data_IF_492365622678
#
_entry.id   IF_492365622678
#
_cell.length_a   1.000
_cell.length_b   1.000
_cell.length_c   1.000
_cell.angle_alpha   90.00
_cell.angle_beta   90.00
_cell.angle_gamma   90.00
#
_symmetry.space_group_name_H-M   'P 1'
#
loop_
_entity.id
_entity.type
_entity.pdbx_description
1 polymer ?
#
# COMPACT_ATOMS: atom_id res chain seq x y z
N UNK A 1 8.52 6.44 -73.78
CA UNK A 1 8.10 5.61 -72.36
C UNK A 1 8.37 6.17 -71.02
N UNK A 2 8.20 7.03 -70.77
CA UNK A 2 8.49 6.94 -69.19
C UNK A 2 7.50 6.78 -68.00
N UNK A 3 7.48 6.31 -66.87
CA UNK A 3 7.06 5.41 -66.14
C UNK A 3 6.88 7.32 -65.21
N UNK A 4 5.91 8.17 -64.75
CA UNK A 4 5.73 9.12 -64.41
C UNK A 4 4.92 8.63 -62.43
N UNK A 5 5.45 8.64 -61.59
CA UNK A 5 5.11 8.42 -60.25
C UNK A 5 4.18 9.83 -59.71
N UNK A 6 2.74 10.10 -59.27
CA UNK A 6 2.46 10.81 -58.23
C UNK A 6 2.52 10.83 -57.31
N UNK A 7 2.71 12.28 -56.79
CA UNK A 7 2.87 12.19 -55.06
C UNK A 7 1.76 11.77 -53.94
N UNK A 8 1.93 10.92 -53.45
CA UNK A 8 1.13 10.94 -52.06
C UNK A 8 0.54 12.58 -51.22
N UNK A 9 -0.81 12.91 -51.28
CA UNK A 9 -1.43 13.96 -50.61
C UNK A 9 -1.69 13.17 -49.63
N UNK A 10 -1.54 13.41 -48.32
CA UNK A 10 -2.10 12.85 -46.84
C UNK A 10 -3.24 13.61 -46.81
N UNK A 11 -4.33 13.13 -46.73
CA UNK A 11 -6.06 12.67 -46.69
C UNK A 11 -5.89 12.85 -44.89
N UNK A 12 -6.11 14.16 -44.58
CA UNK A 12 -6.54 14.70 -43.14
C UNK A 12 -8.39 13.89 -42.99
N UNK A 13 -8.34 12.30 -42.45
CA UNK A 13 -9.80 12.02 -42.00
C UNK A 13 -9.96 12.77 -40.69
N UNK A 14 -11.29 13.68 -41.10
CA UNK A 14 -11.86 13.98 -40.03
C UNK A 14 -12.95 13.03 -39.50
N UNK A 15 -12.82 12.05 -38.39
CA UNK A 15 -13.53 10.85 -37.89
C UNK A 15 -14.60 11.77 -37.38
N UNK A 16 -15.61 11.47 -37.99
CA UNK A 16 -16.98 12.19 -37.39
C UNK A 16 -17.32 11.02 -36.25
N UNK A 17 -17.95 11.76 -34.96
CA UNK A 17 -18.52 10.94 -34.18
C UNK A 17 -19.42 10.86 -34.35
N UNK A 18 -19.67 9.22 -34.54
CA UNK A 18 -21.40 8.55 -34.50
C UNK A 18 -21.33 8.40 -33.12
N UNK A 19 -22.94 8.67 -32.84
CA UNK A 19 -23.76 9.13 -31.64
C UNK A 19 -23.69 8.00 -30.89
N UNK A 20 -23.27 8.24 -29.70
CA UNK A 20 -24.09 7.13 -28.16
C UNK A 20 -25.41 7.12 -28.39
N UNK A 21 -25.88 6.02 -28.81
CA UNK A 21 -26.88 5.70 -28.62
C UNK A 21 -27.73 6.26 -27.21
N UNK A 22 -29.15 6.21 -26.42
CA UNK A 22 -29.05 7.17 -25.15
C UNK A 22 -29.30 5.73 -24.53
N UNK A 23 -28.41 6.02 -23.55
CA UNK A 23 -27.56 4.69 -22.64
C UNK A 23 -28.98 4.00 -22.10
N UNK A 24 -28.80 2.76 -21.90
CA UNK A 24 -29.01 1.79 -21.26
C UNK A 24 -28.94 2.49 -19.45
N UNK A 25 -29.75 2.27 -18.79
CA UNK A 25 -29.20 3.06 -17.09
C UNK A 25 -28.21 1.95 -16.72
N UNK A 26 -26.99 2.28 -16.44
CA UNK A 26 -26.53 1.34 -15.42
C UNK A 26 -27.34 0.36 -14.63
N UNK A 27 -27.26 -0.56 -15.14
CA UNK A 27 -27.49 -2.09 -14.18
C UNK A 27 -27.11 -1.37 -13.00
N UNK A 28 -27.97 -1.37 -11.83
CA UNK A 28 -28.13 -0.98 -10.66
C UNK A 28 -26.89 -1.68 -9.93
N UNK A 29 -26.43 -1.48 -9.80
CA UNK A 29 -25.07 -2.04 -8.78
C UNK A 29 -24.90 -3.25 -8.07
N UNK A 30 -25.11 -4.03 -7.59
CA UNK A 30 -25.33 -4.77 -6.78
C UNK A 30 -24.54 -3.94 -5.06
N UNK A 31 -25.63 -4.07 -3.97
CA UNK A 31 -25.37 -3.54 -2.63
C UNK A 31 -24.11 -4.18 -2.35
N UNK A 32 -23.21 -2.78 -1.88
CA UNK A 32 -21.63 -3.34 -1.38
C UNK A 32 -22.29 -4.36 -0.36
N UNK A 33 -21.25 -5.11 -0.15
CA UNK A 33 -21.63 -6.38 0.37
C UNK A 33 -20.03 -6.06 1.77
N UNK A 34 -20.38 -6.06 2.75
CA UNK A 34 -19.54 -5.69 3.76
C UNK A 34 -19.56 -7.04 5.07
N UNK A 35 -17.99 -7.52 5.06
CA UNK A 35 -18.16 -8.52 6.33
C UNK A 35 -18.03 -7.49 8.12
N UNK A 36 -18.26 -8.09 8.72
CA UNK A 36 -18.35 -7.20 9.97
C UNK A 36 -17.71 -8.61 11.20
N UNK A 37 -16.70 -7.67 11.69
CA UNK A 37 -16.28 -8.64 12.70
C UNK A 37 -16.05 -7.85 13.97
N UNK A 38 -15.92 -8.55 15.54
CA UNK A 38 -15.44 -8.07 16.38
C UNK A 38 -13.85 -8.65 16.63
N UNK A 39 -13.10 -7.53 17.13
CA UNK A 39 -11.33 -7.67 16.78
C UNK A 39 -11.19 -8.64 18.38
N UNK A 40 -10.60 -9.62 18.31
CA UNK A 40 -9.56 -9.80 19.30
C UNK A 40 -7.89 -9.42 19.47
N UNK A 41 -7.56 -8.76 20.37
CA UNK A 41 -6.77 -8.24 20.06
C UNK A 41 -5.42 -9.26 21.24
N UNK A 42 -4.88 -9.78 20.30
CA UNK A 42 -3.87 -10.96 21.01
C UNK A 42 -2.65 -10.31 21.09
N UNK A 43 -1.71 -10.10 22.54
CA UNK A 43 -0.11 -9.88 22.74
C UNK A 43 0.28 -11.24 22.55
N UNK A 44 1.30 -11.06 21.78
CA UNK A 44 2.32 -12.02 21.77
C UNK A 44 3.54 -12.00 22.72
N UNK A 45 3.65 -13.00 23.52
CA UNK A 45 4.83 -13.13 24.76
C UNK A 45 5.98 -13.58 23.52
N UNK A 46 7.02 -13.28 23.88
CA UNK A 46 8.45 -13.36 22.99
C UNK A 46 8.31 -15.30 22.91
N UNK A 47 8.14 -15.77 23.96
CA UNK A 47 8.13 -17.21 23.69
C UNK A 47 7.23 -18.16 23.24
N UNK A 48 6.11 -16.72 21.81
CA UNK A 48 5.41 -17.60 20.92
C UNK A 48 3.98 -17.85 21.77
N UNK A 49 3.85 -17.63 22.97
CA UNK A 49 2.23 -18.23 23.87
C UNK A 49 1.97 -16.86 23.46
N UNK A 50 0.15 -16.92 23.41
CA UNK A 50 -0.61 -15.81 23.31
C UNK A 50 -0.97 -15.60 24.88
N UNK A 51 -1.10 -13.88 25.07
CA UNK A 51 -1.82 -13.60 26.16
C UNK A 51 -2.45 -12.60 25.69
N UNK A 52 -4.31 -13.20 25.98
CA UNK A 52 -5.11 -12.34 25.35
C UNK A 52 -5.02 -10.83 25.88
N UNK A 53 -4.77 -10.09 25.72
CA UNK A 53 -4.59 -8.71 26.18
C UNK A 53 -5.73 -7.90 26.01
N UNK A 54 -7.09 -8.24 25.40
CA UNK A 54 -8.24 -7.86 24.88
C UNK A 54 -9.37 -8.77 24.26
N UNK A 55 -9.57 -9.56 24.92
CA UNK A 55 -10.37 -10.39 24.12
C UNK A 55 -12.06 -9.47 24.59
N UNK A 56 -12.32 -9.77 23.04
CA UNK A 56 -14.14 -8.82 22.68
C UNK A 56 -13.87 -7.40 22.94
N UNK A 57 -12.77 -6.82 22.28
CA UNK A 57 -12.63 -5.45 22.51
C UNK A 57 -13.65 -4.70 21.81
N UNK A 58 -13.59 -3.22 21.85
CA UNK A 58 -14.50 -2.46 21.46
C UNK A 58 -14.14 -1.77 19.56
N UNK A 59 -13.76 -2.68 19.52
CA UNK A 59 -13.26 -2.43 17.96
C UNK A 59 -13.69 -3.79 17.03
N UNK A 60 -14.72 -2.99 16.01
CA UNK A 60 -15.48 -3.46 14.82
C UNK A 60 -14.19 -3.34 13.73
N UNK A 61 -14.39 -4.05 12.65
CA UNK A 61 -13.55 -4.36 11.43
C UNK A 61 -14.97 -4.36 10.01
N UNK A 62 -14.93 -3.44 9.30
CA UNK A 62 -15.73 -3.52 7.97
C UNK A 62 -14.78 -4.37 7.09
N UNK A 63 -14.39 -5.33 6.58
CA UNK A 63 -14.15 -5.95 5.13
C UNK A 63 -15.20 -5.70 4.28
N UNK A 64 -15.11 -3.98 3.14
CA UNK A 64 -15.86 -3.98 2.07
C UNK A 64 -15.18 -4.41 1.10
N UNK A 65 -16.23 -5.21 -0.13
CA UNK A 65 -15.08 -5.84 -1.18
C UNK A 65 -16.03 -4.64 -2.16
N UNK A 66 -15.71 -3.75 -2.77
CA UNK A 66 -16.63 -2.68 -4.07
C UNK A 66 -15.41 -3.07 -5.61
N UNK A 67 -16.36 -2.68 -6.58
CA UNK A 67 -15.51 -2.51 -7.75
C UNK A 67 -14.70 -1.07 -7.58
N UNK A 68 -13.19 -1.34 -8.11
CA UNK A 68 -12.92 -0.39 -8.21
C UNK A 68 -13.27 1.19 -9.59
N UNK A 69 -13.46 2.35 -9.24
CA UNK A 69 -13.89 3.25 -9.95
C UNK A 69 -12.43 4.21 -10.48
N UNK A 70 -12.55 4.95 -11.65
CA UNK A 70 -12.04 5.68 -12.19
C UNK A 70 -12.20 7.04 -11.09
N UNK A 71 -13.39 7.52 -10.68
CA UNK A 71 -13.81 8.03 -9.45
C UNK A 71 -13.47 7.82 -7.94
N UNK A 72 -13.08 8.60 -7.01
CA UNK A 72 -12.81 8.53 -5.47
C UNK A 72 -14.78 8.01 -5.29
N UNK A 73 -14.84 6.91 -4.43
CA UNK A 73 -15.98 6.94 -3.64
C UNK A 73 -15.52 6.63 -2.37
N UNK A 74 -17.09 7.26 -1.49
CA UNK A 74 -17.00 7.24 0.26
C UNK A 74 -17.43 6.19 0.81
N UNK A 75 -16.73 5.59 1.78
CA UNK A 75 -17.80 4.72 2.77
C UNK A 75 -17.80 5.23 4.10
N UNK A 76 -19.42 4.92 4.24
CA UNK A 76 -19.97 5.78 4.88
C UNK A 76 -20.87 4.23 5.80
N UNK A 77 -20.47 4.48 7.15
CA UNK A 77 -21.35 2.95 7.65
C UNK A 77 -22.12 4.04 9.09
N UNK A 78 -23.06 3.90 9.46
CA UNK A 78 -23.90 4.14 10.64
C UNK A 78 -23.58 2.72 11.16
N UNK A 79 -23.33 2.87 12.63
CA UNK A 79 -23.71 1.48 13.48
C UNK A 79 -24.33 2.26 14.70
N UNK A 80 -25.42 0.90 14.76
CA UNK A 80 -26.43 1.29 15.79
C UNK A 80 -27.06 3.28 15.87
N UNK A 81 -27.33 3.54 15.03
CA UNK A 81 -27.72 5.03 15.56
C UNK A 81 -26.49 6.22 14.84
N UNK A 82 -24.94 5.50 15.14
CA UNK A 82 -24.02 6.39 15.16
C UNK A 82 -22.97 6.17 14.10
N UNK A 83 -22.88 7.74 13.67
CA UNK A 83 -21.77 7.41 12.23
C UNK A 83 -20.77 6.91 12.24
N UNK A 84 -20.24 5.65 12.33
CA UNK A 84 -18.62 5.34 12.65
C UNK A 84 -17.60 5.74 11.46
N UNK A 85 -17.88 5.57 10.14
CA UNK A 85 -17.10 5.80 9.42
C UNK A 85 -18.01 7.11 8.65
N UNK A 86 -16.94 8.12 8.50
CA UNK A 86 -17.51 9.45 7.63
C UNK A 86 -16.78 9.32 6.64
N UNK A 87 -17.29 9.27 4.94
CA UNK A 87 -17.00 9.97 4.31
C UNK A 87 -15.23 9.49 3.49
N UNK A 88 -14.93 8.32 4.22
CA UNK A 88 -13.60 7.59 3.64
C UNK A 88 -13.36 7.11 2.28
N UNK A 89 -12.44 7.38 1.80
CA UNK A 89 -12.17 7.20 0.51
C UNK A 89 -11.70 5.78 -0.01
N UNK A 90 -12.65 4.96 -0.86
CA UNK A 90 -12.14 3.22 -1.34
C UNK A 90 -11.17 3.66 -2.40
N UNK A 91 -10.40 3.33 -2.60
CA UNK A 91 -9.16 2.87 -2.93
C UNK A 91 -8.96 1.97 -3.86
N UNK A 92 -9.04 2.21 -5.38
CA UNK A 92 -9.10 1.27 -6.41
C UNK A 92 -7.88 0.26 -6.54
N UNK A 93 -7.20 -0.45 -5.42
CA UNK A 93 -5.77 -0.57 -5.39
C UNK A 93 -5.41 -2.12 -6.31
N UNK A 94 -6.78 -2.36 -6.87
CA UNK A 94 -6.22 -3.80 -7.94
C UNK A 94 -6.73 -2.95 -9.41
N UNK A 95 -6.59 -1.65 -9.81
CA UNK A 95 -6.94 -1.38 -10.78
C UNK A 95 -8.45 -1.12 -11.00
N UNK A 96 -8.88 -0.61 -12.08
CA UNK A 96 -9.88 0.21 -12.32
C UNK A 96 -10.31 -1.06 -13.18
N UNK A 97 -11.87 -1.41 -13.07
CA UNK A 97 -12.98 -2.99 -13.40
C UNK A 97 -13.08 -3.59 -12.63
N UNK A 98 -11.84 -3.66 -11.68
CA UNK A 98 -11.21 -4.82 -10.62
C UNK A 98 -11.86 -5.01 -9.30
N UNK A 99 -12.83 -5.65 -8.42
CA UNK A 99 -12.78 -5.51 -7.18
C UNK A 99 -11.51 -5.46 -6.02
N UNK A 100 -11.45 -4.70 -4.89
CA UNK A 100 -10.65 -4.81 -4.09
C UNK A 100 -11.67 -5.30 -2.79
N UNK A 101 -10.58 -5.28 -1.76
CA UNK A 101 -11.32 -5.62 -0.07
C UNK A 101 -10.49 -4.57 0.78
N UNK A 102 -11.06 -3.18 1.03
CA UNK A 102 -10.40 -2.74 2.25
C UNK A 102 -11.15 -2.42 3.14
N UNK A 103 -10.56 -2.72 4.40
CA UNK A 103 -10.72 -3.06 5.58
C UNK A 103 -10.85 -1.93 6.44
N UNK A 104 -11.64 -1.36 7.33
CA UNK A 104 -12.16 -0.49 8.02
C UNK A 104 -12.19 -0.65 9.19
N UNK A 105 -11.66 -0.06 10.12
CA UNK A 105 -12.09 -0.01 11.77
C UNK A 105 -13.03 0.86 12.08
N UNK A 106 -13.49 0.54 13.02
CA UNK A 106 -14.32 1.29 14.07
C UNK A 106 -14.90 1.25 15.07
N UNK A 107 -15.84 1.86 15.89
CA UNK A 107 -16.18 1.86 17.32
C UNK A 107 -17.78 0.99 17.33
N UNK A 108 -17.59 -0.10 18.14
CA UNK A 108 -18.95 -1.01 18.32
C UNK A 108 -19.08 -0.08 19.17
N UNK A 109 -18.49 0.99 20.30
CA UNK A 109 -19.25 1.46 21.45
C UNK A 109 -19.55 0.18 22.96
N UNK A 110 -19.05 -1.00 23.06
CA UNK A 110 -19.56 -1.63 23.73
C UNK A 110 -18.01 -1.42 25.34
N UNK A 111 -18.41 -2.12 25.84
CA UNK A 111 -16.94 -2.20 26.72
C UNK A 111 -16.33 -3.61 26.62
N UNK A 112 -14.95 -3.53 26.44
CA UNK A 112 -14.38 -4.52 26.18
C UNK A 112 -14.57 -5.47 26.94
N UNK A 113 -14.58 -7.03 26.65
CA UNK A 113 -15.05 -8.32 27.40
C UNK A 113 -16.44 -8.44 27.05
N UNK A 114 -17.15 -7.63 26.42
CA UNK A 114 -17.92 -7.72 25.62
C UNK A 114 -18.80 -8.11 24.47
N UNK A 115 -19.12 -9.20 23.92
CA UNK A 115 -19.58 -10.16 23.19
C UNK A 115 -20.65 -10.14 22.42
N UNK A 116 -20.20 -9.47 21.41
CA UNK A 116 -21.46 -8.25 20.63
C UNK A 116 -21.73 -9.11 18.72
N UNK A 117 -22.73 -9.90 19.52
CA UNK A 117 -22.86 -10.89 17.94
C UNK A 117 -24.06 -10.69 16.91
N UNK A 118 -24.36 -9.30 16.93
CA UNK A 118 -25.15 -9.09 16.20
C UNK A 118 -25.00 -7.09 16.32
N UNK A 119 -24.82 -6.33 14.96
CA UNK A 119 -25.54 -4.86 15.24
C UNK A 119 -26.21 -4.54 14.12
N UNK A 120 -27.22 -3.06 14.36
CA UNK A 120 -27.60 -2.56 13.18
C UNK A 120 -27.11 -1.68 12.78
N UNK A 121 -26.74 -1.78 11.04
CA UNK A 121 -26.16 -0.84 10.29
C UNK A 121 -26.80 -0.37 9.02
N UNK A 122 -26.35 0.77 8.34
CA UNK A 122 -26.21 1.50 7.63
C UNK A 122 -25.47 1.52 6.53
N UNK A 123 -25.00 1.39 5.66
CA UNK A 123 -23.49 1.05 4.57
C UNK A 123 -23.92 1.79 3.27
N UNK A 124 -23.15 2.78 3.00
CA UNK A 124 -23.27 3.74 1.83
C UNK A 124 -21.72 3.66 0.88
N UNK A 125 -21.19 3.34 -0.38
CA UNK A 125 -20.68 3.40 -1.03
C UNK A 125 -20.67 4.79 -2.13
N UNK A 126 -21.00 5.97 -2.10
CA UNK A 126 -21.21 7.20 -3.07
C UNK A 126 -20.20 7.68 -3.95
N UNK A 127 -20.56 8.41 -4.26
CA UNK A 127 -19.59 8.98 -5.18
C UNK A 127 -19.24 10.28 -4.78
N UNK A 128 -20.19 10.59 -4.05
CA UNK A 128 -20.34 12.02 -3.67
C UNK A 128 -20.03 12.10 -1.90
N UNK A 129 -19.30 12.96 -1.12
CA UNK A 129 -19.25 12.92 0.63
C UNK A 129 -20.93 13.53 0.82
N UNK A 130 -21.35 12.48 1.90
CA UNK A 130 -22.71 12.10 2.43
C UNK A 130 -22.10 13.72 3.51
N UNK A 131 -23.45 13.65 3.50
CA UNK A 131 -24.22 15.48 4.80
C UNK A 131 -24.37 14.31 6.08
N UNK A 132 -25.15 13.48 5.98
CA UNK A 132 -25.15 13.30 7.39
C UNK A 132 -25.44 11.49 7.01
N UNK A 133 -25.60 10.46 8.22
CA UNK A 133 -25.08 9.25 8.80
C UNK A 133 -26.21 8.48 7.25
N UNK A 134 -25.63 7.41 6.83
CA UNK A 134 -27.00 6.60 5.61
C UNK A 134 -28.03 6.09 6.44
N UNK A 135 -29.01 5.96 6.17
CA UNK A 135 -30.06 5.08 7.17
C UNK A 135 -29.74 3.72 7.46
N UNK A 136 -29.72 3.31 8.59
CA UNK A 136 -30.15 1.94 9.17
C UNK A 136 -30.56 0.57 8.03
N UNK A 137 -29.93 0.28 7.29
CA UNK A 137 -31.16 -0.72 6.29
C UNK A 137 -31.00 -2.41 6.97
N UNK A 138 -30.17 -2.67 7.74
CA UNK A 138 -30.22 -3.78 8.33
C UNK A 138 -29.29 -4.18 9.32
N UNK A 139 -29.31 -5.75 9.93
CA UNK A 139 -28.58 -6.07 10.89
C UNK A 139 -27.19 -7.00 10.38
N UNK A 140 -26.11 -7.05 10.47
CA UNK A 140 -25.12 -7.69 10.75
C UNK A 140 -24.24 -8.82 11.62
N UNK A 141 -24.22 -10.10 11.59
CA UNK A 141 -23.59 -10.79 12.25
C UNK A 141 -22.39 -10.38 12.20
N UNK A 142 -21.46 -10.28 13.81
CA UNK A 142 -20.21 -10.00 13.83
C UNK A 142 -19.12 -11.50 13.79
N UNK A 143 -18.34 -11.64 12.85
CA UNK A 143 -17.25 -12.50 13.25
C UNK A 143 -16.20 -12.11 14.19
N UNK A 144 -15.51 -13.10 15.20
CA UNK A 144 -14.01 -13.05 15.79
C UNK A 144 -13.28 -12.94 14.25
N UNK A 145 -12.47 -11.42 15.04
CA UNK A 145 -11.34 -11.81 14.34
C UNK A 145 -9.92 -11.67 15.43
N UNK A 146 -8.96 -12.64 15.62
CA UNK A 146 -8.14 -12.36 16.15
C UNK A 146 -7.01 -11.70 15.21
N UNK A 147 -6.65 -10.26 15.98
CA UNK A 147 -5.60 -9.25 15.87
C UNK A 147 -4.12 -9.79 16.44
N UNK A 148 -3.06 -10.28 15.82
CA UNK A 148 -1.93 -10.59 16.52
C UNK A 148 -0.48 -9.60 16.63
N UNK A 149 -0.44 -8.58 17.21
CA UNK A 149 0.76 -7.73 16.60
C UNK A 149 1.91 -7.59 17.85
N UNK A 150 3.28 -8.28 17.39
CA UNK A 150 3.78 -8.51 18.43
C UNK A 150 4.99 -7.61 18.47
N UNK A 151 5.98 -7.41 19.68
CA UNK A 151 6.95 -6.26 20.05
C UNK A 151 7.72 -6.46 19.63
N UNK A 152 9.14 -5.39 19.26
CA UNK A 152 10.36 -5.57 18.67
C UNK A 152 10.63 -6.56 20.22
N UNK A 153 12.25 -6.55 19.98
CA UNK A 153 13.27 -7.42 20.92
C UNK A 153 13.33 -6.86 22.16
N UNK A 154 13.08 -7.93 23.50
CA UNK A 154 12.72 -7.90 24.50
C UNK A 154 12.17 -6.92 25.17
N UNK A 155 10.84 -6.78 24.89
CA UNK A 155 10.05 -5.68 25.22
C UNK A 155 8.56 -6.02 25.71
N UNK A 156 8.12 -5.52 26.47
CA UNK A 156 6.21 -5.79 27.05
C UNK A 156 5.67 -5.50 25.90
N UNK A 157 4.36 -6.19 26.02
CA UNK A 157 3.64 -6.31 25.34
C UNK A 157 2.84 -4.96 25.01
N UNK A 158 2.40 -4.46 24.14
CA UNK A 158 1.67 -3.52 23.59
C UNK A 158 0.41 -3.09 24.82
N UNK A 159 0.54 -2.57 25.88
CA UNK A 159 -0.08 -1.88 26.92
C UNK A 159 -1.04 -1.05 26.11
N UNK A 160 -1.91 -1.71 25.98
CA UNK A 160 -3.94 -1.02 25.31
C UNK A 160 -3.30 -0.35 24.41
N UNK A 161 -4.45 -0.90 23.57
CA UNK A 161 -5.09 -0.33 21.84
C UNK A 161 -6.08 0.83 22.35
N UNK A 162 -6.13 2.26 22.57
CA UNK A 162 -7.10 3.00 22.76
C UNK A 162 -8.72 2.41 21.90
N UNK A 163 -9.54 3.52 22.40
CA UNK A 163 -10.85 2.99 21.88
C UNK A 163 -10.61 3.58 20.68
N UNK A 164 -11.32 2.46 19.64
CA UNK A 164 -11.11 3.38 18.63
C UNK A 164 -12.17 4.39 18.29
N UNK A 165 -11.92 5.50 17.63
CA UNK A 165 -12.14 6.98 17.40
C UNK A 165 -13.31 6.58 16.59
N UNK A 166 -14.01 7.21 16.09
CA UNK A 166 -14.81 7.69 14.97
C UNK A 166 -13.71 7.75 13.78
N UNK A 167 -13.63 7.26 12.46
CA UNK A 167 -12.94 7.00 10.92
C UNK A 167 -13.54 8.36 10.52
N UNK A 168 -12.68 9.42 10.20
CA UNK A 168 -13.14 10.65 9.84
C UNK A 168 -12.23 10.90 8.89
N UNK A 169 -13.27 10.67 7.36
CA UNK A 169 -12.73 11.46 6.12
C UNK A 169 -12.93 12.66 5.84
N UNK A 170 -13.12 12.96 4.59
CA UNK A 170 -13.98 13.85 3.69
C UNK A 170 -13.62 13.70 2.13
N UNK A 171 -14.14 14.62 1.49
CA UNK A 171 -14.16 15.42 -0.08
C UNK A 171 -12.66 14.71 -0.28
N UNK A 172 -11.95 14.05 -1.24
CA UNK A 172 -10.98 14.25 -1.96
C UNK A 172 -10.42 15.32 -2.65
N UNK A 173 -9.41 16.13 -1.99
CA UNK A 173 -8.89 17.46 -2.52
C UNK A 173 -7.92 17.09 -3.46
N UNK A 174 -7.60 15.90 -4.24
CA UNK A 174 -6.82 15.94 -5.13
C UNK A 174 -7.08 14.27 -5.48
N UNK A 175 -6.46 13.93 -6.76
CA UNK A 175 -6.71 12.47 -7.25
C UNK A 175 -6.28 11.57 -5.92
N UNK A 176 -6.46 10.10 -5.94
CA UNK A 176 -6.01 9.76 -4.64
C UNK A 176 -4.61 8.97 -5.58
N UNK A 177 -3.63 8.89 -5.30
CA UNK A 177 -2.40 7.96 -5.23
C UNK A 177 -2.66 6.43 -4.69
N UNK A 178 -2.44 5.48 -5.12
CA UNK A 178 -1.78 4.41 -4.56
C UNK A 178 -1.03 3.80 -5.76
N UNK A 179 -0.49 2.39 -4.86
CA UNK A 179 0.38 1.62 -5.91
C UNK A 179 -0.90 0.42 -6.50
N UNK A 180 -0.80 0.36 -7.48
CA UNK A 180 -1.72 -0.95 -8.13
C UNK A 180 -1.09 -2.18 -8.01
N UNK A 181 -1.83 -3.21 -8.05
CA UNK A 181 -1.17 -4.40 -7.76
C UNK A 181 -0.17 -4.71 -6.64
N UNK A 182 -0.28 -4.65 -5.52
CA UNK A 182 0.52 -4.33 -5.07
C UNK A 182 0.44 -5.93 -4.21
N UNK A 183 1.70 -6.35 -3.90
CA UNK A 183 1.65 -7.95 -3.65
C UNK A 183 1.50 -7.49 -2.05
N UNK A 184 0.48 -8.81 -1.64
CA UNK A 184 0.54 -8.71 0.49
C UNK A 184 0.75 -10.31 0.61
N UNK A 185 1.81 -10.52 1.42
CA UNK A 185 2.17 -11.66 1.46
C UNK A 185 1.68 -12.24 2.85
N UNK A 186 1.12 -13.60 3.00
CA UNK A 186 1.37 -14.41 4.28
C UNK A 186 3.02 -14.23 4.59
N UNK A 187 2.72 -14.27 6.08
CA UNK A 187 4.11 -13.88 6.73
C UNK A 187 4.10 -14.46 8.24
N UNK A 188 5.27 -15.22 8.54
CA UNK A 188 5.51 -15.80 9.73
C UNK A 188 5.27 -15.04 10.94
N UNK A 189 5.30 -15.63 12.65
CA UNK A 189 6.08 -15.12 13.25
C UNK A 189 6.70 -14.18 13.65
N UNK A 190 6.02 -12.27 13.90
CA UNK A 190 6.72 -11.09 14.41
C UNK A 190 7.34 -11.31 12.72
N UNK A 191 6.76 -11.12 11.97
CA UNK A 191 8.07 -10.85 10.68
C UNK A 191 7.11 -9.50 9.51
N UNK A 192 6.60 -8.74 10.14
CA UNK A 192 5.64 -7.13 9.93
C UNK A 192 7.22 -6.54 9.06
N UNK A 193 8.07 -6.60 9.42
CA UNK A 193 8.88 -5.98 9.04
C UNK A 193 9.75 -6.85 7.29
N UNK A 194 9.85 -7.92 7.86
CA UNK A 194 11.05 -8.99 6.27
C UNK A 194 9.27 -8.72 5.30
N UNK A 195 8.65 -8.95 6.01
CA UNK A 195 6.89 -8.88 5.06
C UNK A 195 6.77 -7.50 4.30
N UNK A 196 6.62 -6.64 4.97
CA UNK A 196 6.47 -4.92 4.27
C UNK A 196 8.00 -4.62 3.22
N UNK A 197 8.84 -5.02 3.51
CA UNK A 197 10.09 -5.10 2.88
C UNK A 197 9.87 -5.87 1.48
N UNK A 198 9.39 -7.63 1.67
CA UNK A 198 9.95 -8.23 0.77
C UNK A 198 8.37 -7.94 -0.27
N UNK A 199 7.45 -7.13 0.19
CA UNK A 199 6.13 -6.52 -1.07
C UNK A 199 6.67 -5.57 -1.60
N UNK A 200 7.59 -4.69 -0.94
CA UNK A 200 7.92 -3.54 -1.65
C UNK A 200 8.68 -3.91 -2.77
N UNK A 201 9.67 -4.76 -2.49
CA UNK A 201 10.71 -5.44 -3.82
C UNK A 201 10.32 -6.07 -4.84
N UNK A 202 9.04 -6.98 -4.26
CA UNK A 202 8.40 -7.68 -5.48
C UNK A 202 7.56 -6.68 -6.14
N UNK A 203 7.21 -5.50 -6.02
CA UNK A 203 6.27 -4.42 -6.72
C UNK A 203 7.49 -4.39 -7.82
N UNK A 204 8.64 -3.21 -6.80
CA UNK A 204 9.89 -2.77 -7.89
C UNK A 204 10.11 -3.76 -8.61
N UNK A 205 10.04 -5.27 -8.92
CA UNK A 205 10.54 -6.08 -9.50
C UNK A 205 9.91 -6.48 -10.39
N UNK A 206 8.37 -6.54 -10.27
CA UNK A 206 7.14 -6.83 -11.24
C UNK A 206 7.20 -5.48 -12.26
N UNK A 207 6.83 -4.36 -11.47
CA UNK A 207 6.48 -2.71 -12.35
C UNK A 207 7.55 -1.81 -12.44
N UNK A 208 8.62 -2.34 -11.99
CA UNK A 208 9.63 -1.44 -12.29
C UNK A 208 11.13 -2.04 -12.48
N UNK A 209 10.75 -3.67 -12.95
CA UNK A 209 12.61 -3.96 -13.48
C UNK A 209 13.45 -4.25 -13.04
N UNK A 210 13.35 -4.22 -11.53
CA UNK A 210 14.50 -4.23 -10.22
C UNK A 210 15.10 -5.99 -10.93
N UNK A 211 16.28 -5.97 -11.53
CA UNK A 211 16.66 -7.46 -11.49
C UNK A 211 17.81 -7.82 -10.57
N UNK A 212 16.47 -8.44 -9.42
CA UNK A 212 17.19 -9.57 -8.70
C UNK A 212 16.51 -10.77 -8.13
N UNK A 213 16.94 -11.88 -8.23
CA UNK A 213 16.42 -12.99 -7.62
C UNK A 213 15.53 -13.33 -6.70
N UNK A 214 14.56 -13.88 -6.47
CA UNK A 214 13.53 -13.88 -5.91
C UNK A 214 14.15 -14.61 -4.49
N UNK A 215 14.97 -15.50 -4.44
CA UNK A 215 15.55 -15.98 -2.96
C UNK A 215 15.86 -14.62 -2.28
N UNK A 216 16.49 -13.47 -2.63
CA UNK A 216 16.89 -12.43 -2.05
C UNK A 216 15.88 -11.50 -1.24
N UNK A 217 15.08 -11.72 -2.40
CA UNK A 217 13.87 -10.66 -1.79
C UNK A 217 12.57 -11.39 -1.19
N UNK A 218 12.70 -12.47 -0.95
CA UNK A 218 11.97 -13.56 -0.20
C UNK A 218 11.78 -12.94 1.69
N UNK A 219 10.82 -13.35 1.76
CA UNK A 219 10.44 -12.87 3.56
C UNK A 219 11.57 -13.80 4.35
N UNK A 220 11.39 -15.24 4.25
CA UNK A 220 12.82 -15.85 4.62
C UNK A 220 14.11 -15.03 4.86
N UNK A 221 14.97 -14.59 3.24
CA UNK A 221 15.84 -14.17 3.31
C UNK A 221 16.38 -12.79 3.91
N UNK A 222 15.00 -11.98 3.75
CA UNK A 222 14.99 -10.73 4.55
C UNK A 222 14.77 -10.86 6.21
N UNK A 223 14.16 -11.58 6.62
CA UNK A 223 14.16 -12.35 8.27
C UNK A 223 15.47 -12.60 8.87
N UNK A 224 16.34 -13.12 7.56
CA UNK A 224 17.53 -13.55 8.46
C UNK A 224 18.30 -12.03 8.68
N UNK A 225 17.98 -11.30 7.96
CA UNK A 225 18.82 -10.08 8.44
C UNK A 225 18.10 -8.57 9.22
N UNK A 226 16.75 -8.91 8.89
CA UNK A 226 15.79 -7.51 9.63
C UNK A 226 15.22 -7.58 11.05
N UNK A 227 15.68 -9.08 11.43
CA UNK A 227 14.82 -9.67 13.04
C UNK A 227 16.17 -9.65 14.02
N UNK A 228 15.92 -9.32 14.94
CA UNK A 228 16.88 -9.37 15.97
C UNK A 228 17.90 -10.89 15.82
N UNK A 229 18.43 -11.41 16.82
CA UNK A 229 19.32 -12.93 16.67
C UNK A 229 18.26 -13.90 17.50
N UNK A 230 17.63 -13.50 18.01
CA UNK A 230 16.63 -14.42 18.70
C UNK A 230 15.44 -14.93 17.88
N UNK A 231 14.97 -16.21 17.92
CA UNK A 231 13.87 -17.09 17.25
C UNK A 231 12.83 -16.16 17.02
N UNK A 232 12.66 -15.78 18.55
CA UNK A 232 11.31 -14.88 18.87
C UNK A 232 11.42 -13.51 18.99
N UNK A 233 12.49 -13.03 18.53
CA UNK A 233 12.58 -11.72 18.01
C UNK A 233 11.65 -10.82 17.12
N UNK A 234 11.52 -10.13 17.58
CA UNK A 234 10.80 -8.84 16.13
C UNK A 234 11.83 -8.73 15.22
N UNK A 235 11.27 -7.57 14.84
CA UNK A 235 12.36 -6.64 13.89
C UNK A 235 13.69 -5.96 15.24
N UNK A 236 14.42 -5.90 14.32
CA UNK A 236 15.80 -4.97 15.05
C UNK A 236 15.02 -3.74 14.70
N UNK A 237 15.67 -2.70 16.10
CA UNK A 237 15.17 -1.53 16.26
C UNK A 237 16.03 -0.79 14.87
N UNK A 238 16.84 -1.09 14.74
CA UNK A 238 17.90 -0.56 13.50
C UNK A 238 17.19 -1.43 12.29
N UNK A 239 16.09 -1.85 11.87
CA UNK A 239 16.09 -2.99 10.68
C UNK A 239 16.45 -1.91 9.38
N UNK A 240 16.08 -0.42 9.44
CA UNK A 240 16.42 0.04 8.48
C UNK A 240 17.59 0.29 7.70
N UNK A 241 18.54 0.42 9.35
CA UNK A 241 20.26 0.47 8.51
C UNK A 241 20.60 -1.01 8.16
N UNK A 242 19.99 -1.80 8.84
CA UNK A 242 20.43 -3.30 8.26
C UNK A 242 19.87 -3.84 7.09
N UNK A 243 18.50 -2.98 6.99
CA UNK A 243 18.17 -3.21 5.10
C UNK A 243 19.29 -2.37 4.05
N UNK A 244 19.47 -0.99 4.56
CA UNK A 244 20.89 -0.39 3.54
C UNK A 244 21.66 -1.10 3.59
N UNK A 245 22.58 -1.36 4.66
CA UNK A 245 23.31 -2.65 4.41
C UNK A 245 23.56 -3.50 3.40
N UNK A 246 22.03 -4.17 3.42
CA UNK A 246 21.64 -5.44 2.69
C UNK A 246 21.70 -5.30 0.70
N UNK A 247 21.27 -4.24 1.11
CA UNK A 247 20.98 -3.10 -0.26
C UNK A 247 22.86 -3.08 -0.67
N UNK A 248 23.25 -2.29 0.28
CA UNK A 248 25.18 -2.66 -0.21
C UNK A 248 25.26 -3.52 -1.03
N UNK A 249 25.43 -4.45 0.40
CA UNK A 249 26.08 -5.96 -0.04
C UNK A 249 25.59 -7.05 -0.80
N UNK A 250 24.37 -6.69 -1.28
CA UNK A 250 23.68 -7.65 -2.40
C UNK A 250 23.86 -6.56 -3.47
N UNK A 251 24.50 -5.63 -3.38
CA UNK A 251 24.68 -4.25 -5.18
C UNK A 251 23.33 -4.34 -5.13
N UNK A 252 22.17 -4.53 -4.98
CA UNK A 252 20.84 -3.71 -5.35
C UNK A 252 21.16 -2.80 -5.99
N UNK A 253 20.23 -2.55 -7.04
CA UNK A 253 20.22 -0.64 -7.78
C UNK A 253 19.15 -0.25 -7.27
N UNK A 254 19.37 0.10 -5.68
CA UNK A 254 18.36 0.49 -5.14
C UNK A 254 18.67 1.85 -4.21
N UNK A 255 17.93 2.77 -3.93
CA UNK A 255 17.98 4.21 -3.59
C UNK A 255 16.81 3.80 -2.12
N UNK A 256 17.74 3.84 -0.39
CA UNK A 256 17.10 4.12 0.49
C UNK A 256 16.92 5.53 1.25
N UNK A 257 15.76 6.04 1.58
CA UNK A 257 15.15 7.39 2.22
C UNK A 257 15.05 7.10 3.51
N UNK A 258 15.32 7.88 4.84
CA UNK A 258 14.44 7.38 5.61
C UNK A 258 14.04 8.73 5.65
N UNK A 259 12.32 8.69 5.68
CA UNK A 259 11.44 9.90 5.64
C UNK A 259 10.68 9.82 7.07
N UNK A 260 11.37 10.97 8.30
CA UNK A 260 10.98 11.36 9.70
C UNK A 260 9.53 11.83 9.92
N UNK A 261 8.85 12.57 8.21
CA UNK A 261 7.35 13.06 8.28
C UNK A 261 6.75 12.53 7.20
N UNK A 262 5.34 12.55 7.68
CA UNK A 262 4.42 12.42 6.77
C UNK A 262 4.49 13.12 5.00
N UNK A 263 4.59 14.21 5.33
CA UNK A 263 4.14 15.30 4.10
C UNK A 263 5.26 14.72 2.98
N UNK A 264 6.61 14.21 3.35
CA UNK A 264 7.56 14.05 2.79
C UNK A 264 7.37 12.04 2.19
N UNK A 265 6.76 11.22 3.15
CA UNK A 265 6.12 9.99 2.44
C UNK A 265 5.28 9.94 1.58
N UNK A 266 4.35 11.27 1.83
CA UNK A 266 3.07 11.60 1.25
C UNK A 266 3.61 12.20 -0.32
N UNK A 267 5.02 12.72 -0.94
CA UNK A 267 5.12 13.54 -1.94
C UNK A 267 5.87 12.72 -2.33
N UNK A 268 7.02 11.75 -2.06
CA UNK A 268 7.22 10.01 -2.55
C UNK A 268 6.60 9.10 -3.04
N UNK A 269 5.52 8.93 -2.62
CA UNK A 269 4.28 7.74 -2.86
C UNK A 269 3.87 8.48 -4.35
N UNK A 270 3.29 9.64 -4.69
CA UNK A 270 2.95 10.54 -5.05
C UNK A 270 3.98 10.44 -6.20
N UNK A 271 4.99 10.08 -6.30
CA UNK A 271 5.94 10.03 -7.96
C UNK A 271 5.39 8.67 -8.22
N UNK A 272 5.23 7.62 -8.09
CA UNK A 272 4.70 6.38 -8.65
C UNK A 272 5.85 5.74 -8.80
N UNK A 273 7.28 5.90 -8.17
CA UNK A 273 8.59 5.07 -8.62
C UNK A 273 8.99 4.47 -7.49
N UNK A 274 8.23 5.09 -6.07
CA UNK A 274 8.61 4.61 -4.44
C UNK A 274 7.86 3.91 -4.08
N UNK A 275 8.06 2.83 -3.01
CA UNK A 275 7.82 1.79 -2.08
C UNK A 275 8.32 2.51 -0.86
N UNK A 276 6.72 2.17 0.15
CA UNK A 276 6.92 3.31 1.46
C UNK A 276 6.69 2.00 2.42
N UNK A 277 7.51 1.75 3.53
CA UNK A 277 7.63 0.77 4.59
C UNK A 277 7.12 1.77 5.54
N UNK A 278 6.44 1.82 6.19
CA UNK A 278 5.50 3.03 7.74
C UNK A 278 5.91 2.04 9.17
N UNK A 279 6.89 2.22 9.17
CA UNK A 279 6.73 2.03 11.15
C UNK A 279 6.55 2.91 12.01
N UNK A 280 5.59 2.44 12.74
CA UNK A 280 5.28 3.02 14.47
C UNK A 280 5.33 1.97 15.23
N UNK A 281 5.91 3.14 16.41
CA UNK A 281 6.62 2.91 17.38
C UNK A 281 6.12 3.09 18.59
N UNK A 282 5.52 2.64 19.80
CA UNK A 282 5.64 3.41 21.11
C UNK A 282 6.38 2.88 21.95
N UNK A 283 7.08 3.67 22.85
CA UNK A 283 8.37 3.04 23.62
C UNK A 283 8.86 1.57 22.60
N UNK A 284 8.51 0.34 23.43
CA UNK A 284 9.34 -0.71 23.00
C UNK A 284 8.34 -2.00 22.06
N UNK A 285 7.02 -1.73 21.38
CA UNK A 285 6.28 -2.01 20.83
C UNK A 285 6.39 -1.27 19.39
N UNK A 286 6.77 -2.25 18.45
CA UNK A 286 6.18 -1.63 17.00
C UNK A 286 5.72 -2.33 15.77
N UNK A 287 5.13 -1.93 14.92
CA UNK A 287 4.35 -2.74 13.62
C UNK A 287 5.14 -2.07 12.57
N UNK A 288 5.01 -2.48 11.70
CA UNK A 288 5.55 -2.03 10.32
C UNK A 288 4.68 -2.55 9.33
N UNK A 289 4.49 -1.72 8.00
CA UNK A 289 3.38 -1.91 6.86
C UNK A 289 4.07 -1.36 5.78
N UNK A 290 3.49 -1.70 4.45
CA UNK A 290 3.79 -0.99 3.73
C UNK A 290 2.62 -0.11 3.19
N UNK A 291 2.90 1.24 3.08
CA UNK A 291 2.06 2.53 2.39
C UNK A 291 2.10 2.30 1.29
N UNK A 292 0.56 1.92 0.79
CA UNK A 292 0.47 1.67 -0.68
C UNK A 292 -0.77 2.65 -1.45
N UNK A 293 -1.65 3.84 -0.27
CA UNK A 293 -2.40 4.72 -0.83
C UNK A 293 -2.67 5.94 0.07
N UNK A 294 -3.09 6.88 -0.41
CA UNK A 294 -3.01 8.08 -0.20
C UNK A 294 -4.34 8.96 -0.94
N UNK A 295 -5.26 9.09 0.06
CA UNK A 295 -6.09 10.54 -0.47
C UNK A 295 -5.58 11.94 0.51
N UNK A 296 -5.67 13.28 -0.69
CA UNK A 296 -5.78 14.03 0.35
C UNK A 296 -6.98 14.72 0.78
N UNK A 297 -7.20 14.94 1.83
CA UNK A 297 -8.86 15.38 2.54
C UNK A 297 -8.94 17.08 2.35
N UNK A 298 -10.08 17.09 2.14
CA UNK A 298 -10.69 18.74 1.96
C UNK A 298 -10.42 19.55 3.24
N UNK A 299 -10.54 19.11 4.70
CA UNK A 299 -9.90 18.71 5.83
C UNK A 299 -8.61 19.22 6.26
N UNK A 300 -7.48 19.14 4.94
CA UNK A 300 -6.15 19.13 5.67
C UNK A 300 -6.03 17.67 5.77
N UNK A 301 -6.35 16.26 6.07
CA UNK A 301 -6.10 15.68 6.49
C UNK A 301 -5.60 14.63 5.33
N UNK A 302 -4.86 13.25 5.49
CA UNK A 302 -5.22 12.28 4.35
C UNK A 302 -5.88 11.12 4.83
N UNK A 303 -6.47 10.25 4.00
CA UNK A 303 -6.80 8.99 3.51
C UNK A 303 -5.66 8.22 3.92
N UNK A 304 -4.75 7.04 4.51
CA UNK A 304 -4.01 6.38 4.16
C UNK A 304 -4.18 4.78 4.25
N UNK A 305 -3.94 4.23 3.22
CA UNK A 305 -4.26 2.99 3.12
C UNK A 305 -2.70 2.33 3.14
N UNK A 306 -2.76 1.33 3.76
CA UNK A 306 -1.74 -0.12 4.11
C UNK A 306 -2.00 -1.23 3.97
N UNK A 307 -0.95 -2.10 3.40
CA UNK A 307 -1.23 -3.26 3.18
C UNK A 307 -0.15 -4.05 4.47
N UNK A 308 -0.84 -4.71 5.31
CA UNK A 308 -0.48 -5.09 6.63
C UNK A 308 -0.61 -6.78 6.94
N UNK A 309 0.30 -7.51 7.50
CA UNK A 309 0.29 -8.71 8.79
C UNK A 309 -0.86 -8.14 10.06
N UNK A 310 -1.65 -8.46 9.91
CA UNK A 310 -2.69 -8.32 11.27
C UNK A 310 -2.70 -9.57 12.02
N UNK A 311 -2.39 -10.77 12.04
CA UNK A 311 -2.28 -11.82 12.78
C UNK A 311 -1.02 -12.42 12.10
N UNK A 312 0.09 -12.19 13.41
CA UNK A 312 1.43 -12.25 13.39
C UNK A 312 1.26 -14.01 14.70
N UNK A 313 0.56 -14.98 14.99
CA UNK A 313 0.49 -15.46 15.29
C UNK A 313 0.80 -16.34 14.74
N UNK A 314 2.05 -17.40 15.85
CA UNK A 314 3.09 -18.86 14.56
C UNK A 314 1.74 -19.74 14.16
N UNK A 315 2.02 -19.88 12.91
CA UNK A 315 1.29 -20.98 11.90
C UNK A 315 -0.28 -19.92 11.89
N UNK A 316 -0.20 -19.26 12.32
CA UNK A 316 -1.67 -17.83 11.37
C UNK A 316 -1.60 -17.58 10.29
N UNK A 317 -2.95 -17.82 9.30
CA UNK A 317 -2.78 -17.07 8.11
C UNK A 317 -3.74 -15.80 8.09
N UNK A 318 -2.79 -14.72 8.32
CA UNK A 318 -3.31 -13.19 8.36
C UNK A 318 -2.28 -11.86 7.65
N UNK A 319 -1.26 -12.10 6.97
CA UNK A 319 -0.65 -11.25 6.47
C UNK A 319 -1.33 -10.80 5.26
N UNK A 320 -2.39 -10.60 4.87
CA UNK A 320 -3.50 -10.17 4.02
C UNK A 320 -3.78 -8.74 3.73
N UNK A 321 -4.29 -8.48 4.83
CA UNK A 321 -4.83 -7.22 4.85
C UNK A 321 -4.75 -6.29 4.63
N UNK A 322 -5.37 -5.33 3.55
CA UNK A 322 -5.23 -3.93 3.36
C UNK A 322 -5.89 -2.78 4.20
N UNK A 323 -5.37 -2.52 5.01
CA UNK A 323 -6.25 -1.39 5.99
C UNK A 323 -6.40 0.17 5.31
N UNK A 324 -7.49 0.76 5.56
CA UNK A 324 -7.92 2.08 5.16
C UNK A 324 -7.58 2.97 6.75
N UNK A 325 -7.10 4.03 7.34
CA UNK A 325 -7.53 5.16 8.29
C UNK A 325 -7.13 6.40 7.75
N UNK A 326 -6.75 7.27 9.06
CA UNK A 326 -6.69 8.52 8.61
C UNK A 326 -5.55 8.89 9.19
N UNK A 327 -4.63 9.71 8.37
CA UNK A 327 -3.60 11.04 9.12
C UNK A 327 -3.84 12.05 9.94
N UNK A 328 -3.90 12.64 10.81
CA UNK A 328 -4.09 13.84 11.19
C UNK A 328 -3.05 15.14 10.94
N UNK A 329 -3.25 15.85 9.97
CA UNK A 329 -1.59 16.95 9.63
C UNK A 329 -1.15 17.73 10.65
N UNK A 330 -2.80 18.01 12.24
CA UNK A 330 -2.44 18.55 12.93
C UNK A 330 -1.58 17.90 14.10
N UNK A 331 -1.83 16.94 14.81
CA UNK A 331 -1.61 16.32 15.62
C UNK A 331 -0.52 15.34 15.33
N UNK A 332 -0.70 14.80 14.13
CA UNK A 332 0.46 13.70 13.26
C UNK A 332 0.43 12.57 13.61
N UNK A 333 -1.13 12.32 14.07
CA UNK A 333 -1.72 10.75 14.71
C UNK A 333 -2.05 10.13 13.64
N UNK A 334 -2.11 8.68 13.23
CA UNK A 334 -3.02 8.10 12.63
C UNK A 334 -4.14 7.18 13.41
N UNK A 335 -5.22 7.04 13.11
CA UNK A 335 -6.64 6.95 13.65
C UNK A 335 -6.96 5.26 12.74
N UNK A 336 -7.29 4.38 13.05
CA UNK A 336 -7.99 3.42 12.62
C UNK A 336 -7.39 2.50 11.88
N UNK A 337 -5.97 2.28 12.04
CA UNK A 337 -5.29 1.79 11.59
C UNK A 337 -4.65 0.85 12.62
N UNK A 338 -5.02 -0.26 13.20
CA UNK A 338 -4.21 -1.44 13.60
C UNK A 338 -2.78 -1.38 14.06
N UNK A 339 -2.13 -1.63 14.89
CA UNK A 339 -0.38 -1.05 15.58
C UNK A 339 -0.27 0.00 15.20
N UNK A 340 -1.33 1.14 14.59
CA UNK A 340 -0.65 3.12 14.26
C UNK A 340 -1.35 3.78 14.76
N UNK A 341 -2.61 3.21 15.52
CA UNK A 341 -3.71 4.22 16.19
C UNK A 341 -3.08 3.91 17.63
N UNK A 342 -2.48 5.05 18.43
CA UNK A 342 -2.12 5.48 19.41
C UNK A 342 -2.30 7.21 19.95
N UNK A 343 -3.20 7.41 20.40
CA UNK A 343 -3.70 8.82 20.82
C UNK A 343 -2.75 9.75 21.23
N UNK A 344 -1.48 9.48 21.77
CA UNK A 344 -0.54 10.63 22.30
C UNK A 344 0.84 10.23 22.47
N UNK A 345 1.26 8.80 21.63
CA UNK A 345 2.88 8.07 22.06
C UNK A 345 3.35 7.83 20.32
N UNK A 346 2.48 7.42 19.27
CA UNK A 346 3.50 7.37 18.07
C UNK A 346 4.37 8.09 17.59
N UNK A 347 6.13 7.24 17.55
CA UNK A 347 6.70 7.65 16.51
C UNK A 347 6.61 7.13 15.32
N UNK A 348 5.81 7.62 13.74
CA UNK A 348 6.72 6.99 12.91
C UNK A 348 7.83 7.15 12.20
N UNK A 349 8.31 6.19 11.76
CA UNK A 349 9.43 6.13 10.86
C UNK A 349 8.64 6.33 9.08
N UNK A 350 9.57 6.07 8.36
CA UNK A 350 8.88 5.92 7.10
C UNK A 350 10.01 5.52 6.11
N UNK A 351 10.14 4.57 5.40
CA UNK A 351 11.62 3.71 4.68
C UNK A 351 11.01 4.29 3.34
N UNK A 352 11.55 4.96 2.50
CA UNK A 352 11.27 4.96 0.98
C UNK A 352 12.35 4.49 0.24
N UNK A 353 11.85 3.80 -0.90
CA UNK A 353 13.05 2.94 -1.73
C UNK A 353 12.03 3.08 -2.72
N UNK A 354 13.45 3.67 -4.04
CA UNK A 354 13.23 3.57 -5.11
C UNK A 354 14.11 3.08 -6.48
N UNK A 355 14.00 2.85 -7.62
CA UNK A 355 15.39 1.94 -8.08
C UNK A 355 16.38 3.41 -8.10
N UNK A 356 17.60 3.14 -8.64
CA UNK A 356 18.84 4.17 -8.29
C UNK A 356 18.36 4.42 -10.09
N UNK A 357 18.35 5.83 -10.22
CA UNK A 357 18.56 6.73 -11.82
C UNK A 357 19.25 5.83 -12.53
N UNK A 358 20.83 5.40 -12.02
CA UNK A 358 21.67 4.93 -12.50
C UNK A 358 21.72 3.17 -13.22
N UNK A 359 20.75 2.96 -12.47
CA UNK A 359 20.30 1.56 -13.11
C UNK A 359 19.63 1.20 -14.28
N UNK A 360 18.72 2.29 -14.99
CA UNK A 360 18.46 2.23 -16.53
C UNK A 360 19.46 1.98 -17.29
N UNK A 361 19.06 0.92 -18.08
CA UNK A 361 19.83 0.35 -19.37
C UNK A 361 19.55 1.70 -20.13
N UNK A 362 20.93 1.76 -20.91
CA UNK A 362 21.12 2.95 -22.23
C UNK A 362 19.53 2.75 -22.71
N UNK A 363 18.71 4.10 -22.65
CA UNK A 363 17.43 3.73 -23.88
C UNK A 363 18.15 3.66 -25.58
N UNK A 364 17.12 2.54 -26.02
CA UNK A 364 17.61 2.37 -27.11
C UNK A 364 18.17 3.08 -28.07
N UNK A 365 17.63 4.60 -28.10
CA UNK A 365 17.93 5.34 -28.40
C UNK A 365 19.79 5.70 -28.35
N UNK A 366 20.40 5.77 -27.37
CA UNK A 366 21.81 5.25 -26.82
C UNK A 366 22.65 4.74 -27.23
N UNK A 367 21.81 3.21 -27.27
CA UNK A 367 22.39 1.86 -27.59
C UNK A 367 22.74 2.20 -29.35
N UNK A 368 21.40 3.27 -30.11
CA UNK A 368 21.87 3.26 -31.44
C UNK A 368 22.62 4.35 -31.98
N UNK A 369 23.06 5.35 -30.89
CA UNK A 369 24.16 6.15 -30.73
C UNK A 369 25.43 5.61 -30.81
N UNK A 370 25.54 4.49 -29.62
CA UNK A 370 26.75 4.04 -29.72
C UNK A 370 27.03 2.71 -30.96
N UNK A 371 26.34 2.14 -31.34
CA UNK A 371 26.02 1.17 -32.80
C UNK A 371 26.56 2.27 -33.61
N UNK A 372 25.73 3.71 -34.32
CA UNK A 372 25.84 4.04 -35.14
C UNK A 372 27.68 4.85 -34.90
N UNK A 373 28.12 5.28 -33.41
CA UNK A 373 29.28 5.57 -33.19
C UNK A 373 30.34 4.72 -33.81
N UNK A 374 30.17 3.75 -33.49
CA UNK A 374 31.04 2.51 -33.78
C UNK A 374 31.07 2.24 -35.34
N UNK A 375 30.04 2.57 -36.26
CA UNK A 375 29.86 1.93 -36.92
C UNK A 375 30.74 3.25 -38.53
N UNK A 376 30.38 4.66 -37.55
CA UNK A 376 30.75 5.48 -38.62
C UNK A 376 32.74 5.63 -38.14
N UNK A 377 32.93 5.32 -37.01
CA UNK A 377 34.65 5.15 -36.56
C UNK A 377 35.32 4.44 -37.66
N UNK A 378 34.41 2.80 -37.70
CA UNK A 378 34.79 1.68 -38.31
C UNK A 378 34.76 2.22 -39.98
N UNK A 379 33.53 3.06 -40.33
CA UNK A 379 33.70 2.94 -41.76
C UNK A 379 34.61 4.58 -42.33
N UNK A 380 35.05 5.36 -41.39
CA UNK A 380 36.40 5.99 -41.51
C UNK A 380 37.96 5.38 -41.13
N UNK A 381 37.78 4.29 -40.62
CA UNK A 381 39.12 3.73 -40.76
C UNK A 381 39.25 2.86 -42.17
N UNK A 382 38.49 2.84 -42.17
CA UNK A 382 38.52 1.57 -43.83
C UNK A 382 38.69 2.28 -45.20
N UNK A 383 37.84 4.00 -45.23
CA UNK A 383 38.44 4.47 -45.79
C UNK A 383 39.18 5.11 -46.31
N UNK A 384 40.45 5.30 -45.08
CA UNK A 384 41.87 5.89 -44.97
C UNK A 384 42.63 4.25 -45.28
N UNK A 385 42.58 2.90 -45.48
CA UNK A 385 43.36 2.20 -46.38
C UNK A 385 43.49 2.34 -47.56
N UNK A 386 42.57 2.95 -47.84
CA UNK A 386 42.56 2.82 -49.81
C UNK A 386 43.63 3.42 -50.76
N UNK A 387 44.35 4.39 -50.16
CA UNK A 387 45.28 5.14 -50.41
C UNK A 387 47.10 4.73 -50.00
N UNK A 388 47.04 3.52 -50.50
CA UNK A 388 48.43 3.82 -50.94
C UNK A 388 48.86 2.77 -52.37
N UNK A 389 49.70 4.60 -53.48
CA UNK A 389 49.73 4.14 -54.79
C UNK A 389 51.21 3.06 -54.17
N UNK A 390 51.03 2.52 -55.30
CA UNK A 390 52.03 1.30 -55.41
C UNK A 390 53.26 2.34 -56.48
N UNK A 391 54.09 2.67 -56.20
CA UNK A 391 55.10 3.45 -56.88
C UNK A 391 55.53 2.40 -57.63
N UNK A 392 55.81 2.43 -58.76
CA UNK A 392 56.60 1.84 -60.22
C UNK A 392 58.00 2.53 -60.32
#
# INVERSE_FOLDING_TARGET
>A
MPINHPAMRSLLLLAASLGAAPGAAPALAAAPIGNFSQVDFVSLNFDGSAAFDVPLSDWGLLDLTADASASARYVNLNVDGVWRIRNMPFLAINGLGNSATLSYAFSLGNTPGTQIDSIAYGLSLSFDPLASAPDISGNATLARLPVAIGGNEGEDPIEYIAAPSALLGDAAAADPVFIKDFPNQQCGYLFCVPAAVSNGLKWLKKEKGLNVPDNKISIAALAAVLKGPGVNDGARKDWFKAKAQYIKDNKLPLTQEVLRNFPRAATALAKGDTVIEMSASVGKVGHSASLIGLTKLKNGNYAVTVAHDTNQLNGAAGGLKVQTGTYDMKTGLMTGLWGFDNKDKMAYTFVAQSLRADAKVPEPATWAMLVAGFGLTGAALRRRRVAVPCRR
#
